data_IF_056980358076
#
_entry.id   IF_056980358076
#
_cell.length_a   1.000
_cell.length_b   1.000
_cell.length_c   1.000
_cell.angle_alpha   90.00
_cell.angle_beta   90.00
_cell.angle_gamma   90.00
#
_symmetry.space_group_name_H-M   'P 1'
#
loop_
_entity.id
_entity.type
_entity.pdbx_description
1 polymer ?
#
# COMPACT_ATOMS: atom_id res chain seq x y z
N UNK A 1 28.75 -0.52 20.51
CA UNK A 1 27.83 0.16 19.77
C UNK A 1 27.21 1.32 20.41
N UNK A 2 27.08 2.57 19.84
CA UNK A 2 26.95 3.70 20.46
C UNK A 2 25.94 3.98 21.06
N UNK A 3 25.89 4.91 22.12
CA UNK A 3 24.51 4.83 22.68
C UNK A 3 23.99 6.54 22.53
N UNK A 4 22.84 6.79 22.24
CA UNK A 4 22.01 7.84 21.56
C UNK A 4 21.82 8.74 22.68
N UNK A 5 22.54 9.70 21.87
CA UNK A 5 22.87 11.26 22.44
C UNK A 5 21.47 11.77 23.21
N UNK A 6 21.53 12.70 24.56
CA UNK A 6 20.10 13.26 24.93
C UNK A 6 20.37 14.69 24.31
N UNK A 7 18.74 15.03 23.52
CA UNK A 7 18.86 16.38 22.71
C UNK A 7 18.13 17.32 23.90
N UNK A 8 18.75 18.58 23.51
CA UNK A 8 18.06 19.66 24.45
C UNK A 8 16.97 19.95 23.73
N UNK A 9 17.13 19.85 22.27
CA UNK A 9 15.68 20.40 21.17
C UNK A 9 15.38 19.37 20.02
N UNK A 10 14.24 19.43 19.94
CA UNK A 10 13.81 18.56 18.35
C UNK A 10 14.38 18.64 17.40
N UNK A 11 14.79 20.10 16.97
CA UNK A 11 15.83 20.63 15.88
C UNK A 11 17.04 19.93 15.98
N UNK A 12 17.76 19.66 17.01
CA UNK A 12 18.80 18.86 17.31
C UNK A 12 19.04 17.75 17.07
N UNK A 13 18.08 17.07 17.61
CA UNK A 13 17.22 15.27 17.18
C UNK A 13 17.67 15.65 15.69
N UNK A 14 16.44 15.94 15.33
CA UNK A 14 16.50 15.95 13.48
C UNK A 14 17.75 16.02 12.92
N UNK A 15 18.58 17.76 13.33
CA UNK A 15 19.98 17.38 12.17
C UNK A 15 21.01 16.44 12.76
N UNK A 16 20.71 15.52 13.84
CA UNK A 16 21.32 14.61 14.64
C UNK A 16 21.09 13.42 13.55
N UNK A 17 20.26 13.03 13.39
CA UNK A 17 19.26 11.61 12.52
C UNK A 17 19.76 12.22 11.03
N UNK A 18 19.75 13.40 10.47
CA UNK A 18 20.14 13.56 9.02
C UNK A 18 20.96 12.87 8.62
N UNK A 19 22.58 12.79 9.42
CA UNK A 19 23.94 12.36 9.11
C UNK A 19 24.59 11.20 10.08
N UNK A 20 23.51 10.58 10.67
CA UNK A 20 23.41 9.29 11.53
C UNK A 20 22.38 8.17 10.84
N UNK A 21 23.16 7.00 11.23
CA UNK A 21 22.51 5.97 10.43
C UNK A 21 22.03 5.38 12.16
N UNK A 22 20.55 5.25 12.12
CA UNK A 22 19.88 4.98 13.31
C UNK A 22 20.45 3.75 13.57
N UNK A 23 21.11 2.52 12.56
CA UNK A 23 21.46 1.20 12.85
C UNK A 23 22.97 1.18 14.11
N UNK A 24 23.29 2.30 14.06
CA UNK A 24 24.57 2.35 15.00
C UNK A 24 23.82 2.49 16.27
N UNK A 25 23.34 2.62 16.62
CA UNK A 25 22.44 2.70 17.88
C UNK A 25 21.49 1.91 18.38
N UNK A 26 21.03 0.76 17.31
CA UNK A 26 20.07 -0.29 17.47
C UNK A 26 19.74 -0.94 19.40
N UNK A 27 20.93 -1.04 19.79
CA UNK A 27 21.28 -1.74 20.95
C UNK A 27 20.53 -0.55 22.29
N UNK A 28 20.18 0.72 21.95
CA UNK A 28 19.83 1.39 23.07
C UNK A 28 18.51 2.09 22.58
N UNK A 29 17.74 1.69 21.83
CA UNK A 29 16.34 1.67 21.14
C UNK A 29 15.69 0.86 21.71
N UNK A 30 14.35 1.44 22.32
CA UNK A 30 13.27 0.73 22.96
C UNK A 30 12.78 -0.20 21.03
N UNK A 31 12.22 -1.31 21.70
CA UNK A 31 11.44 -2.38 20.95
C UNK A 31 9.93 -1.78 20.44
N UNK A 32 9.89 -0.94 19.40
CA UNK A 32 8.82 -0.64 18.52
C UNK A 32 7.96 -1.87 18.18
N UNK A 33 6.73 -1.93 18.72
CA UNK A 33 5.48 -2.94 18.37
C UNK A 33 4.53 -2.50 17.19
N UNK A 34 4.75 -2.81 16.33
CA UNK A 34 3.75 -2.42 14.85
C UNK A 34 2.75 -3.53 15.27
N UNK A 35 1.99 -3.43 14.42
CA UNK A 35 0.97 -4.00 14.55
C UNK A 35 0.64 -4.08 12.97
N UNK A 36 1.14 -5.18 12.36
CA UNK A 36 1.02 -5.08 10.63
C UNK A 36 -0.35 -5.68 10.80
N UNK A 37 -1.38 -5.01 10.27
CA UNK A 37 -2.71 -5.72 9.68
C UNK A 37 -2.57 -5.76 8.15
N UNK A 38 -1.82 -6.92 7.59
CA UNK A 38 -1.67 -7.23 6.36
C UNK A 38 -3.07 -7.27 5.46
N UNK A 39 -3.72 -5.79 5.57
CA UNK A 39 -4.09 -6.07 4.08
C UNK A 39 -4.49 -6.97 3.15
N UNK A 40 -4.29 -8.12 2.79
CA UNK A 40 -4.24 -9.01 1.78
C UNK A 40 -5.53 -8.15 0.69
N UNK A 41 -5.40 -8.09 0.20
CA UNK A 41 -6.05 -7.58 -1.19
C UNK A 41 -6.13 -8.86 -2.14
N UNK A 42 -6.87 -9.98 -1.52
CA UNK A 42 -7.04 -11.34 -2.35
C UNK A 42 -7.68 -11.46 -3.86
N UNK A 43 -8.18 -10.15 -3.99
CA UNK A 43 -8.34 -10.11 -5.10
C UNK A 43 -7.97 -9.63 -6.16
N UNK A 44 -6.69 -8.39 -5.97
CA UNK A 44 -5.17 -8.17 -6.36
C UNK A 44 -4.39 -8.72 -6.34
N UNK A 45 -3.95 -10.07 -6.06
CA UNK A 45 -2.76 -10.62 -5.39
C UNK A 45 -1.72 -10.46 -6.36
N UNK A 46 -1.31 -9.84 -7.34
CA UNK A 46 -0.44 -9.32 -8.44
C UNK A 46 0.32 -7.98 -8.31
N UNK A 47 -0.90 -7.12 -7.48
CA UNK A 47 0.09 -5.33 -7.45
C UNK A 47 0.94 -5.44 -6.88
N UNK A 48 2.04 -4.85 -7.32
CA UNK A 48 3.02 -4.30 -6.39
C UNK A 48 3.22 -2.93 -6.21
N UNK A 49 3.70 -2.31 -5.41
CA UNK A 49 3.63 -0.88 -4.78
C UNK A 49 5.36 -0.38 -5.25
N UNK A 50 5.37 0.77 -5.62
CA UNK A 50 6.47 1.36 -6.46
C UNK A 50 6.27 3.08 -5.37
N UNK A 51 7.28 3.63 -5.25
CA UNK A 51 7.87 4.82 -4.62
C UNK A 51 7.58 5.89 -5.52
N UNK A 52 8.49 5.38 -6.59
CA UNK A 52 8.19 6.17 -8.24
C UNK A 52 8.44 4.91 -9.35
N UNK A 53 7.61 6.19 -10.06
CA UNK A 53 7.62 5.87 -11.80
C UNK A 53 8.48 5.30 -12.43
N UNK A 54 8.78 3.79 -12.23
CA UNK A 54 10.28 3.16 -13.11
C UNK A 54 10.20 3.47 -14.87
N UNK A 55 11.07 4.00 -15.38
CA UNK A 55 10.97 4.44 -16.55
C UNK A 55 11.13 2.93 -17.49
N UNK A 56 11.19 1.98 -16.97
CA UNK A 56 11.32 0.28 -17.39
C UNK A 56 10.80 -0.67 -16.66
N UNK A 57 10.03 -1.76 -16.83
CA UNK A 57 9.76 -2.35 -15.89
C UNK A 57 10.53 -3.51 -15.17
N UNK A 58 10.54 -3.17 -13.76
CA UNK A 58 11.61 -3.69 -12.40
C UNK A 58 12.18 -5.15 -12.58
N UNK A 59 11.37 -5.79 -13.40
CA UNK A 59 11.28 -7.12 -13.29
C UNK A 59 11.90 -7.70 -14.66
N UNK A 60 11.73 -7.31 -15.71
CA UNK A 60 12.40 -7.55 -16.90
C UNK A 60 12.88 -6.41 -18.10
N UNK A 61 12.86 -5.31 -17.47
CA UNK A 61 13.54 -4.32 -17.90
C UNK A 61 12.69 -3.40 -19.23
N UNK A 62 11.59 -4.09 -19.93
CA UNK A 62 10.82 -3.71 -20.69
C UNK A 62 10.08 -2.67 -20.44
N UNK A 63 9.60 -1.72 -21.45
CA UNK A 63 8.34 -0.76 -21.73
C UNK A 63 7.43 -1.31 -20.29
N UNK A 64 6.68 -0.52 -19.86
CA UNK A 64 5.57 0.06 -19.10
C UNK A 64 4.72 0.79 -19.48
N UNK A 65 3.50 0.54 -19.32
CA UNK A 65 2.13 1.26 -19.82
C UNK A 65 1.01 1.92 -18.77
N UNK A 66 0.68 2.97 -19.02
CA UNK A 66 -0.31 3.42 -18.12
C UNK A 66 -1.47 2.51 -18.52
N UNK A 67 -1.66 2.47 -17.27
CA UNK A 67 -3.45 1.65 -17.40
C UNK A 67 -4.16 2.10 -16.29
N UNK A 68 -5.51 1.90 -16.60
CA UNK A 68 -6.38 2.00 -15.55
C UNK A 68 -6.67 0.73 -15.28
N UNK A 69 -6.96 0.76 -14.05
CA UNK A 69 -6.99 -1.14 -13.18
C UNK A 69 -8.26 -0.43 -12.18
N UNK A 70 -9.07 -1.69 -11.95
CA UNK A 70 -9.98 -1.70 -11.06
C UNK A 70 -9.41 -2.49 -9.39
N UNK A 71 -9.81 -1.78 -8.44
CA UNK A 71 -8.90 -1.86 -7.10
C UNK A 71 -10.28 -2.62 -6.30
N UNK A 72 -10.38 -3.74 -6.03
CA UNK A 72 -11.32 -4.25 -5.18
C UNK A 72 -11.00 -4.73 -3.45
N UNK A 73 -11.42 -4.33 -2.73
CA UNK A 73 -11.42 -4.39 -1.32
C UNK A 73 -12.39 -4.46 -0.46
N UNK A 74 -12.40 -5.63 0.39
CA UNK A 74 -13.13 -5.89 1.12
C UNK A 74 -12.64 -4.99 2.83
N UNK A 75 -14.11 -4.33 3.54
CA UNK A 75 -13.92 -3.81 4.53
C UNK A 75 -15.49 -4.13 5.14
N UNK A 76 -14.70 -4.56 6.63
CA UNK A 76 -16.24 -4.74 7.49
C UNK A 76 -17.46 -5.87 6.67
N UNK A 77 -16.55 -6.59 6.10
CA UNK A 77 -17.69 -7.32 5.11
C UNK A 77 -18.29 -6.66 3.82
N UNK A 78 -17.89 -5.64 3.36
CA UNK A 78 -18.55 -5.23 2.25
C UNK A 78 -17.61 -5.32 1.40
N UNK A 79 -17.96 -5.54 -0.28
CA UNK A 79 -16.82 -5.57 -0.66
C UNK A 79 -17.19 -3.83 -1.74
N UNK A 80 -15.99 -3.38 -1.58
CA UNK A 80 -15.70 -1.87 -2.06
C UNK A 80 -14.86 -1.51 -2.86
N UNK A 81 -15.38 -1.47 -4.32
CA UNK A 81 -14.82 -1.09 -5.96
C UNK A 81 -14.58 0.56 -6.08
N UNK A 82 -13.38 0.53 -6.46
CA UNK A 82 -12.50 1.47 -6.84
C UNK A 82 -12.32 1.79 -8.46
N UNK A 83 -12.89 2.07 -9.50
CA UNK A 83 -12.99 2.00 -10.87
C UNK A 83 -11.97 3.16 -10.98
N UNK A 84 -11.44 3.36 -12.58
CA UNK A 84 -10.26 3.80 -12.46
C UNK A 84 -9.12 4.25 -12.62
N UNK A 85 -8.50 3.61 -11.39
CA UNK A 85 -7.49 3.38 -10.56
C UNK A 85 -6.38 3.49 -11.73
N UNK A 86 -5.02 4.57 -11.56
CA UNK A 86 -3.74 4.84 -12.05
C UNK A 86 -3.35 3.70 -11.92
N UNK A 87 -2.68 2.78 -12.83
CA UNK A 87 -1.65 1.73 -12.61
C UNK A 87 -0.41 1.99 -13.76
N UNK A 88 0.57 1.11 -13.61
CA UNK A 88 1.26 0.49 -14.62
C UNK A 88 1.15 -0.88 -14.71
N UNK A 89 1.82 -1.17 -16.29
CA UNK A 89 1.28 -2.64 -16.35
C UNK A 89 2.60 -2.85 -17.66
N UNK A 90 3.42 -3.55 -16.91
CA UNK A 90 4.37 -4.21 -18.36
C UNK A 90 3.73 -5.24 -19.42
N UNK A 91 4.61 -4.40 -20.49
CA UNK A 91 4.05 -5.08 -21.98
C UNK A 91 4.17 -6.51 -22.19
N UNK A 92 5.16 -7.27 -21.67
CA UNK A 92 5.66 -8.59 -21.82
C UNK A 92 5.08 -9.66 -20.74
N UNK A 93 5.70 -9.00 -19.47
CA UNK A 93 5.27 -10.16 -18.78
C UNK A 93 4.03 -9.75 -17.92
N UNK A 94 2.81 -8.84 -18.17
CA UNK A 94 1.56 -8.35 -17.55
C UNK A 94 1.76 -7.78 -16.05
N UNK A 95 2.99 -7.76 -15.54
CA UNK A 95 3.01 -7.11 -14.11
C UNK A 95 2.46 -6.15 -13.69
N UNK A 96 1.96 -5.84 -12.83
CA UNK A 96 1.24 -4.72 -12.56
C UNK A 96 1.51 -3.70 -11.38
N UNK A 97 2.22 -2.47 -11.36
CA UNK A 97 2.55 -1.36 -10.52
C UNK A 97 1.68 -0.33 -10.10
N UNK A 98 1.47 0.09 -8.91
CA UNK A 98 0.51 1.13 -8.24
C UNK A 98 1.72 1.93 -7.84
N UNK A 99 1.48 3.43 -7.99
CA UNK A 99 2.66 4.28 -7.28
C UNK A 99 2.31 4.41 -5.72
N UNK A 100 2.86 4.84 -5.12
CA UNK A 100 2.51 5.23 -3.74
C UNK A 100 1.08 5.94 -3.81
N UNK A 101 1.94 7.36 -4.12
CA UNK A 101 1.01 8.48 -4.30
C UNK A 101 -0.50 7.75 -5.18
N UNK A 102 -0.39 7.11 -5.37
CA UNK A 102 -2.22 6.32 -6.29
C UNK A 102 -2.80 5.53 -5.13
N UNK A 103 -1.53 4.87 -3.95
CA UNK A 103 -2.28 4.27 -3.17
C UNK A 103 -2.65 5.01 -1.76
N UNK A 104 -2.39 6.40 -1.19
CA UNK A 104 -3.02 6.95 -0.57
C UNK A 104 -3.80 7.86 -1.11
N UNK A 105 -4.29 7.99 -2.47
CA UNK A 105 -5.76 7.86 -2.64
C UNK A 105 -6.39 6.89 -2.69
N UNK A 106 -6.43 5.83 -2.78
CA UNK A 106 -7.10 4.25 -2.54
C UNK A 106 -7.53 4.33 -1.10
N UNK A 107 -6.63 4.19 -0.23
CA UNK A 107 -6.62 4.57 1.28
C UNK A 107 -7.50 5.62 1.56
N UNK A 108 -7.04 6.98 1.12
CA UNK A 108 -8.06 7.98 1.12
C UNK A 108 -9.94 7.74 0.65
N UNK A 109 -9.84 7.16 -0.30
CA UNK A 109 -11.36 6.80 -0.71
C UNK A 109 -11.58 5.95 -0.14
N UNK A 110 -11.00 4.34 0.68
CA UNK A 110 -11.37 3.77 1.56
C UNK A 110 -11.44 3.91 2.72
N UNK A 111 -10.84 4.78 3.13
CA UNK A 111 -11.03 5.93 4.84
C UNK A 111 -12.78 6.44 4.91
N UNK A 112 -12.68 7.50 3.67
CA UNK A 112 -14.02 7.90 3.40
C UNK A 112 -15.50 7.10 3.47
N UNK A 113 -15.06 5.82 2.82
CA UNK A 113 -16.47 4.88 2.41
C UNK A 113 -16.36 4.40 4.09
N UNK A 114 -15.74 3.98 4.66
CA UNK A 114 -16.10 3.50 6.01
C UNK A 114 -16.29 4.38 6.78
N UNK A 115 -15.88 5.92 6.86
CA UNK A 115 -16.91 7.33 7.53
C UNK A 115 -18.13 7.28 6.95
N UNK A 116 -18.91 6.64 5.66
CA UNK A 116 -19.46 6.83 5.39
C UNK A 116 -19.91 7.62 4.38
N UNK A 117 -18.84 9.15 4.07
CA UNK A 117 -18.87 9.97 3.49
C UNK A 117 -19.10 9.98 1.93
N UNK A 118 -18.74 8.68 1.40
CA UNK A 118 -19.10 8.33 -0.07
C UNK A 118 -20.31 8.17 -0.59
N UNK A 119 -21.13 8.53 -1.42
CA UNK A 119 -22.08 8.09 -2.12
C UNK A 119 -21.53 7.15 -3.59
N UNK A 120 -21.48 5.79 -3.48
CA UNK A 120 -21.20 4.86 -4.71
C UNK A 120 -21.71 5.56 -5.92
N UNK A 121 -20.51 5.12 -7.34
CA UNK A 121 -21.55 5.83 -8.26
C UNK A 121 -22.25 4.69 -8.82
N UNK A 122 -22.43 3.62 -8.70
CA UNK A 122 -23.27 2.57 -8.73
C UNK A 122 -22.99 1.22 -8.00
N UNK A 123 -23.91 0.53 -7.59
CA UNK A 123 -23.91 -0.66 -6.43
C UNK A 123 -23.80 -1.95 -7.19
N UNK A 124 -23.23 -2.60 -7.26
CA UNK A 124 -22.93 -4.28 -7.96
C UNK A 124 -23.98 -5.09 -7.17
N UNK A 125 -24.18 -5.90 -7.56
CA UNK A 125 -24.63 -7.43 -7.04
C UNK A 125 -23.85 -8.76 -7.15
N UNK A 126 -22.93 -8.78 -6.04
CA UNK A 126 -22.06 -10.10 -5.64
C UNK A 126 -22.78 -11.38 -5.35
N UNK A 127 -23.03 -12.82 -6.35
CA UNK A 127 -23.47 -13.51 -6.03
C UNK A 127 -22.18 -14.44 -4.81
N UNK A 128 -22.97 -14.97 -3.73
CA UNK A 128 -21.60 -15.85 -2.53
C UNK A 128 -22.36 -17.17 -2.83
N UNK A 129 -21.52 -17.88 -3.24
CA UNK A 129 -21.67 -19.46 -2.94
C UNK A 129 -20.31 -19.96 -1.76
N UNK A 130 -21.04 -21.19 -1.06
CA UNK A 130 -20.05 -21.60 -0.22
C UNK A 130 -20.21 -22.95 -0.71
N UNK A 131 -18.77 -23.55 -0.28
CA UNK A 131 -18.39 -25.27 -0.16
C UNK A 131 -19.08 -25.23 0.41
N UNK A 132 -19.92 -26.34 0.51
CA UNK A 132 -20.11 -27.58 1.61
C UNK A 132 -18.97 -28.72 1.64
N UNK A 133 -18.25 -29.05 2.42
CA UNK A 133 -17.62 -30.08 2.94
C UNK A 133 -18.63 -31.10 2.77
N UNK A 134 -19.09 -32.00 1.91
CA UNK A 134 -19.41 -33.65 2.00
C UNK A 134 -19.29 -34.03 2.97
N UNK A 135 -19.87 -34.26 4.13
CA UNK A 135 -19.28 -35.32 5.19
C UNK A 135 -19.41 -36.71 4.99
#
# INVERSE_FOLDING_TARGET
MAEVPQFETVDDEVEFWETHSTADYWDDMEKAEFQLEPHRNLLHPKLIFLADRPARCPRCHHEVDEVFIQFVAMQDGRLVMIRDVPALRCRVNGHEYMLERTLDQVEHVLNLENLQKLRPAEMLHVPVFKLGVAA
#
